data_IF_957022382751
#
_entry.id   IF_957022382751
#
_cell.length_a   1.000
_cell.length_b   1.000
_cell.length_c   1.000
_cell.angle_alpha   90.00
_cell.angle_beta   90.00
_cell.angle_gamma   90.00
#
_symmetry.space_group_name_H-M   'P 1'
#
loop_
_entity.id
_entity.type
_entity.pdbx_description
1 polymer ?
#
# COMPACT_ATOMS: atom_id res chain seq x y z
N UNK A 1 5.06 -23.41 2.92
CA UNK A 1 4.00 -23.35 3.60
C UNK A 1 3.85 -21.48 3.11
N UNK A 2 2.64 -21.43 2.88
CA UNK A 2 2.16 -20.19 2.64
C UNK A 2 1.98 -19.00 4.38
N UNK A 3 3.16 -18.57 4.70
CA UNK A 3 2.92 -17.88 5.94
C UNK A 3 2.19 -16.80 5.99
N UNK A 4 1.31 -16.60 7.04
CA UNK A 4 0.21 -15.29 7.34
C UNK A 4 0.86 -14.18 8.39
N UNK A 5 1.17 -13.39 7.72
CA UNK A 5 1.59 -11.76 8.24
C UNK A 5 1.26 -10.81 9.28
N UNK A 6 0.93 -10.56 10.01
CA UNK A 6 0.51 -10.16 11.41
C UNK A 6 0.92 -8.39 10.94
N UNK A 7 0.13 -7.87 10.10
CA UNK A 7 0.51 -6.30 9.81
C UNK A 7 -0.66 -5.35 9.63
N UNK A 8 -1.21 -3.83 9.80
CA UNK A 8 -2.15 -2.97 9.88
C UNK A 8 -2.62 -2.91 8.35
N UNK A 9 -3.71 -3.02 7.83
CA UNK A 9 -4.28 -2.81 7.01
C UNK A 9 -5.05 -1.47 6.80
N UNK A 10 -4.67 -0.45 6.00
CA UNK A 10 -5.00 0.61 5.71
C UNK A 10 -6.58 0.98 5.18
N UNK A 11 -7.43 0.11 4.60
CA UNK A 11 -8.78 -0.30 4.39
C UNK A 11 -9.66 -0.35 5.91
N UNK A 12 -8.90 -1.79 6.68
CA UNK A 12 -9.85 -1.73 7.94
C UNK A 12 -9.41 -0.82 8.76
N UNK A 13 -7.99 0.09 8.44
CA UNK A 13 -7.82 1.17 9.72
C UNK A 13 -7.13 0.18 11.21
N UNK A 14 -7.21 -1.26 11.28
CA UNK A 14 -7.02 -2.02 11.93
C UNK A 14 -5.72 -3.24 11.77
N UNK A 15 -5.02 -3.38 12.84
CA UNK A 15 -4.07 -4.89 12.49
C UNK A 15 -4.92 -6.37 12.58
N UNK A 16 -4.90 -6.38 10.94
CA UNK A 16 -4.90 -7.88 11.14
C UNK A 16 -3.98 -9.07 10.07
N UNK A 17 -4.28 -10.00 9.98
CA UNK A 17 -3.48 -10.96 8.52
C UNK A 17 -3.46 -11.33 7.73
N UNK A 18 -2.55 -10.85 7.05
CA UNK A 18 -2.52 -10.92 5.47
C UNK A 18 -1.94 -12.60 4.93
N UNK A 19 -2.68 -13.06 3.78
CA UNK A 19 -2.29 -14.06 3.13
C UNK A 19 -1.39 -13.47 1.95
N UNK A 20 -0.36 -14.38 1.57
CA UNK A 20 0.97 -14.18 0.47
C UNK A 20 -0.02 -14.51 -1.10
N UNK A 21 -0.26 -13.93 -1.81
CA UNK A 21 -1.11 -14.49 -2.90
C UNK A 21 -0.20 -14.09 -4.28
N UNK A 22 -0.52 -14.57 -5.37
CA UNK A 22 -0.03 -14.05 -6.84
C UNK A 22 -0.65 -12.68 -7.35
N UNK A 23 0.57 -11.70 -6.62
CA UNK A 23 1.02 -10.71 -6.79
C UNK A 23 0.88 -9.22 -5.93
N UNK A 24 1.09 -9.98 -4.46
CA UNK A 24 0.98 -9.65 -3.49
C UNK A 24 0.27 -9.72 -2.03
N UNK A 25 0.01 -9.13 -1.18
CA UNK A 25 -1.12 -9.43 -0.10
C UNK A 25 -2.31 -9.57 0.43
N UNK A 26 -2.98 -10.37 0.28
CA UNK A 26 -4.32 -9.92 0.52
C UNK A 26 -4.69 -10.05 2.48
N UNK A 27 -5.06 -9.17 2.38
CA UNK A 27 -5.91 -8.47 3.79
C UNK A 27 -7.01 -10.05 4.27
N UNK A 28 -7.25 -10.57 5.02
CA UNK A 28 -8.18 -11.49 5.53
C UNK A 28 -9.43 -10.89 6.30
N UNK A 29 -9.43 -9.54 6.27
CA UNK A 29 -10.65 -8.71 7.02
C UNK A 29 -11.15 -8.22 5.67
N UNK A 30 -11.14 -7.56 4.95
CA UNK A 30 -11.49 -6.83 3.67
C UNK A 30 -11.43 -7.62 2.37
N UNK A 31 -10.55 -8.68 2.16
CA UNK A 31 -10.13 -8.95 1.34
C UNK A 31 -9.23 -7.86 -0.04
N UNK A 32 -9.12 -6.82 0.14
CA UNK A 32 -8.11 -6.27 -0.30
C UNK A 32 -6.76 -6.18 -0.12
N UNK A 33 -6.19 -5.77 -1.34
CA UNK A 33 -4.67 -6.30 -1.97
C UNK A 33 -3.77 -5.51 -1.72
N UNK A 34 -2.84 -5.56 -1.28
CA UNK A 34 -1.95 -4.42 -1.34
C UNK A 34 -1.85 -2.82 0.02
N UNK A 35 -2.44 -3.53 0.87
CA UNK A 35 -3.56 -2.45 2.02
C UNK A 35 -2.86 -2.92 2.67
N UNK A 36 -1.37 -3.07 3.07
CA UNK A 36 -0.52 -3.85 4.14
C UNK A 36 0.53 -2.27 4.37
N UNK A 37 0.47 -1.69 5.59
CA UNK A 37 1.38 -0.73 6.19
C UNK A 37 2.38 -1.38 7.24
N UNK A 38 3.53 -1.48 6.83
CA UNK A 38 4.58 -1.43 7.99
C UNK A 38 4.25 -1.18 9.25
N UNK A 39 4.66 -1.84 10.38
CA UNK A 39 3.96 -1.18 11.50
C UNK A 39 5.40 0.28 12.05
N UNK A 40 6.21 0.17 11.27
CA UNK A 40 6.92 1.73 11.94
C UNK A 40 6.74 2.81 10.81
N UNK A 41 5.65 2.38 9.98
CA UNK A 41 5.36 3.31 9.10
C UNK A 41 4.09 4.05 9.74
N UNK A 42 3.58 3.53 10.70
CA UNK A 42 2.65 4.18 11.31
C UNK A 42 2.92 5.23 12.62
N UNK A 43 3.97 5.53 13.03
CA UNK A 43 4.86 6.75 13.74
C UNK A 43 5.50 7.39 12.90
N UNK A 44 5.50 7.19 11.77
CA UNK A 44 5.87 8.55 11.05
C UNK A 44 4.82 9.20 10.54
N UNK A 45 4.83 10.26 10.51
CA UNK A 45 3.91 11.89 10.28
C UNK A 45 2.85 11.29 9.30
N UNK A 46 1.66 11.65 9.02
CA UNK A 46 1.20 11.31 7.68
C UNK A 46 1.25 12.93 6.62
N UNK A 47 2.32 13.34 7.04
CA UNK A 47 2.69 14.67 6.30
C UNK A 47 3.66 14.33 4.58
N UNK A 48 4.30 12.87 4.68
CA UNK A 48 4.32 12.33 3.57
C UNK A 48 3.53 11.85 2.40
N UNK A 49 2.45 12.70 2.72
CA UNK A 49 1.23 12.05 0.51
C UNK A 49 1.78 12.67 -0.27
N UNK A 50 1.60 11.62 -1.02
CA UNK A 50 2.01 12.02 -2.31
C UNK A 50 3.14 12.63 -3.12
N UNK A 51 4.19 11.71 -3.25
CA UNK A 51 5.23 12.01 -4.57
C UNK A 51 4.86 10.54 -5.54
N UNK A 52 3.60 10.30 -6.02
CA UNK A 52 3.83 9.50 -6.92
C UNK A 52 3.86 10.18 -8.41
N UNK A 53 4.94 10.42 -8.99
CA UNK A 53 5.85 10.39 -10.15
C UNK A 53 4.58 10.97 -11.27
N UNK A 54 4.52 12.35 -11.66
CA UNK A 54 4.25 12.16 -13.10
C UNK A 54 5.26 13.36 -13.99
N UNK A 55 6.38 12.21 -14.28
CA UNK A 55 7.69 12.89 -15.18
C UNK A 55 6.71 13.49 -16.46
N UNK A 56 7.39 14.82 -16.44
CA UNK A 56 7.48 15.56 -17.49
C UNK A 56 7.32 15.04 -18.63
N UNK A 57 6.70 14.75 -20.00
CA UNK A 57 6.98 14.55 -21.55
C UNK A 57 5.67 14.87 -22.23
N UNK A 58 5.22 16.32 -22.00
CA UNK A 58 4.26 16.61 -23.40
C UNK A 58 5.25 17.78 -23.87
N UNK A 59 5.76 17.12 -25.05
CA UNK A 59 5.90 18.21 -25.88
C UNK A 59 5.29 19.47 -26.67
N UNK A 60 5.09 20.28 -25.92
CA UNK A 60 4.21 21.30 -27.06
C UNK A 60 5.35 22.08 -27.60
N UNK A 61 4.93 21.88 -28.67
CA UNK A 61 5.81 22.71 -29.91
C UNK A 61 4.37 22.36 -30.83
N UNK A 62 3.45 23.89 -30.63
CA UNK A 62 2.92 24.47 -31.76
C UNK A 62 3.08 25.36 -32.38
N UNK A 63 3.63 25.42 -33.48
CA UNK A 63 3.82 26.98 -34.58
C UNK A 63 3.52 26.29 -35.54
#
# INVERSE_FOLDING_TARGET
MLEAKDAYCVNCEKITYFIPVEGGYECQSCKSLNTMRGMKDIHEDPSQKADTVVDLNLPEDIF
#
